data_IF_546886618639
#
_entry.id   IF_546886618639
#
_cell.length_a   1.000
_cell.length_b   1.000
_cell.length_c   1.000
_cell.angle_alpha   90.00
_cell.angle_beta   90.00
_cell.angle_gamma   90.00
#
_symmetry.space_group_name_H-M   'P 1'
#
loop_
_entity.id
_entity.type
_entity.pdbx_description
1 polymer ?
#
# COMPACT_ATOMS: atom_id res chain seq x y z
N UNK A 1 17.79 -1.54 -9.92
CA UNK A 1 16.88 -1.67 -9.30
C UNK A 1 16.06 -1.13 -8.76
N UNK A 2 14.93 -1.44 -8.95
CA UNK A 2 13.54 -0.41 -8.14
C UNK A 2 12.65 -1.45 -7.47
N UNK A 3 11.91 -0.61 -6.23
CA UNK A 3 10.89 -1.71 -5.54
C UNK A 3 9.14 -0.93 -5.42
N UNK A 4 8.86 -1.74 -5.74
CA UNK A 4 7.28 -1.26 -5.72
C UNK A 4 6.61 -1.89 -4.44
N UNK A 5 6.48 -1.05 -3.21
CA UNK A 5 5.44 -1.66 -2.41
C UNK A 5 4.00 -1.43 -2.16
N UNK A 6 2.80 -2.27 -3.08
CA UNK A 6 1.47 -2.16 -2.53
C UNK A 6 1.27 -2.47 -1.12
N UNK A 7 -0.21 -1.69 -0.70
CA UNK A 7 -0.16 -1.75 0.65
C UNK A 7 -1.94 -1.51 0.47
N UNK A 8 -2.71 -2.07 0.74
CA UNK A 8 -4.05 -1.77 1.13
C UNK A 8 -4.40 -1.17 2.20
N UNK A 9 -5.26 0.11 2.28
CA UNK A 9 -5.28 0.90 3.32
C UNK A 9 -6.14 0.16 4.48
N UNK A 10 -5.93 0.49 5.37
CA UNK A 10 -5.98 -0.20 7.07
C UNK A 10 -7.98 -0.19 6.94
N UNK A 11 -8.29 -0.78 8.07
CA UNK A 11 -9.58 -1.01 8.41
C UNK A 11 -10.52 0.21 8.87
N UNK A 12 -11.30 0.00 7.78
CA UNK A 12 -12.33 1.80 7.66
C UNK A 12 -13.66 1.75 8.51
N UNK A 13 -14.54 2.55 8.57
CA UNK A 13 -15.97 2.71 9.39
C UNK A 13 -16.46 2.36 8.09
N UNK A 14 -17.42 1.66 8.20
CA UNK A 14 -18.29 1.15 7.52
C UNK A 14 -19.51 1.10 8.11
N UNK A 15 -20.11 1.21 8.99
CA UNK A 15 -21.22 1.06 9.95
C UNK A 15 -22.70 2.46 9.83
N UNK A 16 -21.61 3.39 9.37
CA UNK A 16 -22.59 4.41 9.29
C UNK A 16 -22.69 4.56 7.86
N UNK A 17 -24.15 4.72 7.41
CA UNK A 17 -24.44 5.05 5.82
C UNK A 17 -24.68 6.12 5.42
N UNK A 18 -24.83 6.83 6.39
CA UNK A 18 -24.50 8.90 6.21
C UNK A 18 -23.17 9.03 5.82
N UNK A 19 -21.83 8.56 5.89
CA UNK A 19 -21.05 8.97 5.25
C UNK A 19 -20.67 8.25 3.92
N UNK A 20 -20.50 9.16 3.31
CA UNK A 20 -20.34 8.54 1.71
C UNK A 20 -18.89 8.20 1.58
N UNK A 21 -18.44 6.83 1.03
CA UNK A 21 -17.62 6.35 0.89
C UNK A 21 -15.97 6.75 0.88
N UNK A 22 -15.83 8.47 0.38
CA UNK A 22 -14.43 8.49 -0.18
C UNK A 22 -14.35 9.73 1.38
N UNK A 23 -15.43 9.90 2.11
CA UNK A 23 -15.03 10.58 3.36
C UNK A 23 -14.80 9.94 4.66
N UNK A 24 -14.90 8.35 4.35
CA UNK A 24 -15.34 7.18 5.49
C UNK A 24 -13.81 7.10 6.33
N UNK A 25 -13.64 7.04 7.46
CA UNK A 25 -12.28 7.47 8.21
C UNK A 25 -11.95 5.68 8.52
N UNK A 26 -10.78 5.99 9.13
CA UNK A 26 -10.48 4.06 9.89
C UNK A 26 -10.84 4.30 10.92
N UNK A 27 -11.69 3.47 11.57
CA UNK A 27 -11.69 2.66 12.61
C UNK A 27 -10.54 2.58 14.02
N UNK A 28 -11.17 2.55 14.85
CA UNK A 28 -10.14 2.18 15.92
C UNK A 28 -9.38 0.90 15.56
N UNK A 29 -9.49 -0.19 14.48
CA UNK A 29 -8.99 -1.64 14.28
C UNK A 29 -8.00 -1.08 13.11
N UNK A 30 -8.33 -0.22 12.39
CA UNK A 30 -7.39 0.31 11.18
C UNK A 30 -6.37 1.47 12.04
N UNK A 31 -6.65 2.32 12.95
CA UNK A 31 -5.79 2.62 13.21
C UNK A 31 -4.34 2.18 13.64
N UNK A 32 -5.25 1.05 14.70
CA UNK A 32 -4.01 -0.39 15.06
C UNK A 32 -3.34 -0.81 13.76
N UNK A 33 -3.96 -1.10 12.90
CA UNK A 33 -3.23 -2.15 11.86
C UNK A 33 -2.10 -1.22 11.07
N UNK A 34 -2.67 0.46 10.83
CA UNK A 34 -1.29 1.11 10.24
C UNK A 34 -0.26 0.96 10.94
N UNK A 35 -0.45 1.29 12.36
CA UNK A 35 0.87 1.17 13.18
C UNK A 35 1.45 -0.07 13.52
N UNK A 36 0.80 -0.94 13.33
CA UNK A 36 1.72 -2.32 13.38
C UNK A 36 2.53 -2.35 11.87
N UNK A 37 2.02 -1.93 10.98
CA UNK A 37 2.52 -2.53 9.36
C UNK A 37 4.12 -1.13 9.26
N UNK A 38 3.22 -0.06 10.12
CA UNK A 38 4.06 1.06 9.86
C UNK A 38 5.27 0.61 10.47
N UNK A 39 5.47 0.33 11.80
CA UNK A 39 6.69 -0.39 12.25
C UNK A 39 7.29 -2.01 11.91
N UNK A 40 6.69 -2.77 11.17
CA UNK A 40 6.82 -3.86 10.31
C UNK A 40 7.76 -2.56 8.99
N UNK A 41 7.43 -2.19 8.49
CA UNK A 41 7.85 -1.85 7.17
C UNK A 41 9.20 -1.32 8.11
N UNK A 42 9.20 -0.36 9.32
CA UNK A 42 10.35 0.22 9.52
C UNK A 42 11.78 -1.02 9.56
N UNK A 43 11.15 -2.19 10.34
CA UNK A 43 11.79 -3.46 10.88
C UNK A 43 12.42 -3.84 9.89
N UNK A 44 11.62 -3.93 8.37
CA UNK A 44 12.41 -4.74 7.28
C UNK A 44 13.22 -3.61 6.16
N UNK A 45 13.05 -2.36 6.74
CA UNK A 45 14.16 -1.34 6.12
C UNK A 45 13.26 -1.19 4.85
N UNK A 46 12.21 -1.47 4.71
CA UNK A 46 10.78 -0.87 3.43
C UNK A 46 10.46 0.29 3.43
N UNK A 47 11.82 1.57 3.47
CA UNK A 47 11.23 2.94 3.48
C UNK A 47 11.49 3.36 2.32
N UNK A 48 10.52 3.56 1.40
CA UNK A 48 10.21 4.49 0.08
C UNK A 48 10.62 5.73 0.12
N UNK A 49 11.24 6.00 -1.17
CA UNK A 49 11.75 7.27 -1.45
C UNK A 49 10.73 8.66 -1.98
N UNK A 50 9.41 7.52 -2.00
CA UNK A 50 7.67 8.43 -2.08
C UNK A 50 6.77 7.29 -1.81
N UNK A 51 5.84 7.81 -0.74
CA UNK A 51 4.90 7.47 -1.03
C UNK A 51 3.65 8.01 -1.70
N UNK A 52 2.80 7.44 -2.11
CA UNK A 52 1.69 7.90 -3.22
C UNK A 52 -0.14 7.71 -2.42
N UNK A 53 -0.60 8.07 -2.38
CA UNK A 53 -1.81 7.20 -1.42
C UNK A 53 -3.01 7.98 -2.47
N UNK A 54 -4.01 7.13 -2.47
CA UNK A 54 -5.36 7.67 -2.81
C UNK A 54 -6.33 9.06 -1.89
N UNK A 55 -6.64 9.84 -2.49
CA UNK A 55 -7.24 11.04 -1.20
C UNK A 55 -8.29 11.03 -0.59
N UNK A 56 -9.23 9.26 -0.74
CA UNK A 56 -9.92 8.86 0.33
C UNK A 56 -8.91 9.05 1.69
N UNK A 57 -10.42 9.38 2.69
CA UNK A 57 -9.98 9.56 4.16
C UNK A 57 -9.41 8.47 4.63
N UNK A 58 -9.59 6.91 4.67
CA UNK A 58 -9.06 5.85 5.09
C UNK A 58 -7.58 5.67 4.73
N UNK A 59 -7.40 5.97 3.30
CA UNK A 59 -6.01 5.97 2.90
C UNK A 59 -4.89 7.26 2.95
N UNK A 60 -5.28 8.27 3.29
CA UNK A 60 -4.60 9.69 3.67
C UNK A 60 -4.18 9.09 5.32
N UNK A 61 -5.36 9.05 6.29
CA UNK A 61 -4.80 8.25 7.34
C UNK A 61 -4.27 7.33 8.13
N UNK A 62 -4.22 6.37 6.85
CA UNK A 62 -2.97 5.48 6.84
C UNK A 62 -2.16 5.55 6.47
N UNK A 63 -1.89 6.63 5.32
CA UNK A 63 -0.75 7.17 5.03
C UNK A 63 -0.16 8.10 6.03
N UNK A 64 -0.72 9.18 7.01
CA UNK A 64 -0.14 9.82 7.97
C UNK A 64 0.84 9.22 9.19
N UNK A 65 -0.23 7.90 9.02
CA UNK A 65 0.06 6.71 10.44
C UNK A 65 1.77 6.21 9.98
N UNK A 66 1.88 5.55 8.35
CA UNK A 66 2.70 4.85 8.00
C UNK A 66 3.92 5.92 7.94
N UNK A 67 3.80 6.95 7.03
CA UNK A 67 4.80 8.10 6.82
C UNK A 67 5.59 8.49 8.14
N UNK A 68 4.65 8.55 9.71
CA UNK A 68 5.64 9.29 10.98
C UNK A 68 6.04 7.97 11.44
N UNK A 69 5.99 6.77 11.26
CA UNK A 69 6.49 6.01 11.45
C UNK A 69 7.92 5.30 10.66
N UNK A 70 7.97 5.54 9.18
CA UNK A 70 9.02 5.52 9.10
C UNK A 70 9.99 6.71 8.52
N UNK A 71 9.28 8.24 9.60
CA UNK A 71 9.97 9.14 9.33
C UNK A 71 10.27 9.76 8.15
N UNK A 72 9.55 9.60 7.38
CA UNK A 72 9.30 10.03 5.71
C UNK A 72 8.96 11.97 6.15
N UNK A 73 9.64 12.48 5.26
CA UNK A 73 9.65 14.05 5.36
C UNK A 73 8.27 14.05 4.29
N UNK A 74 7.74 15.51 4.55
CA UNK A 74 6.35 15.86 3.53
C UNK A 74 6.38 15.97 2.37
N UNK A 75 7.32 15.94 1.59
CA UNK A 75 7.69 16.03 0.11
C UNK A 75 8.25 14.77 -0.38
N UNK A 76 8.07 13.82 0.18
CA UNK A 76 7.90 12.34 0.12
C UNK A 76 6.91 12.08 -0.20
N UNK A 77 5.97 12.48 0.78
CA UNK A 77 3.79 11.69 0.55
C UNK A 77 3.66 12.81 -0.04
N UNK A 78 2.74 12.07 -1.37
CA UNK A 78 1.87 12.55 -2.27
C UNK A 78 0.32 11.92 -2.42
N UNK A 79 -0.41 12.95 -2.61
CA UNK A 79 -1.83 12.94 -2.55
C UNK A 79 -1.95 12.28 -4.55
N UNK A 80 -2.77 11.20 -5.14
CA UNK A 80 -2.77 10.99 -6.34
C UNK A 80 -4.25 10.60 -6.29
N UNK A 81 -4.75 11.50 -7.01
CA UNK A 81 -6.61 11.63 -7.19
C UNK A 81 -7.08 10.06 -8.26
N UNK A 82 -6.09 10.20 -9.14
CA UNK A 82 -6.10 8.58 -10.08
C UNK A 82 -6.13 7.39 -9.02
N UNK A 83 -5.41 7.77 -7.69
CA UNK A 83 -5.29 6.07 -7.28
C UNK A 83 -6.77 6.03 -6.55
N UNK A 84 -8.08 6.77 -6.29
CA UNK A 84 -9.51 6.63 -6.06
C UNK A 84 -9.92 5.42 -6.46
N UNK A 85 -10.29 4.40 -6.25
CA UNK A 85 -10.90 3.13 -6.35
C UNK A 85 -10.32 2.75 -7.80
N UNK A 86 -8.97 3.25 -8.34
CA UNK A 86 -8.37 2.56 -9.32
C UNK A 86 -7.84 1.33 -9.56
N UNK A 87 -8.11 0.40 -10.79
CA UNK A 87 -7.86 -0.83 -11.45
C UNK A 87 -6.40 -1.05 -11.52
N UNK A 88 -6.33 -1.92 -11.41
CA UNK A 88 -5.02 -2.62 -11.40
C UNK A 88 -3.63 -1.60 -12.86
N UNK A 89 -4.82 -1.84 -13.87
CA UNK A 89 -3.91 -0.90 -15.07
C UNK A 89 -3.58 0.11 -15.05
N UNK A 90 -4.73 0.90 -14.30
CA UNK A 90 -4.19 2.45 -14.13
C UNK A 90 -3.43 2.37 -12.79
N UNK A 91 -3.34 1.68 -12.02
CA UNK A 91 -2.04 1.84 -10.61
C UNK A 91 -0.89 1.36 -11.45
N UNK A 92 -0.63 0.79 -12.56
CA UNK A 92 0.31 0.27 -13.16
C UNK A 92 0.86 1.37 -14.28
N UNK A 93 -0.16 2.34 -14.92
CA UNK A 93 0.62 3.37 -15.27
C UNK A 93 0.76 4.35 -14.31
N UNK A 94 0.43 4.33 -13.44
CA UNK A 94 0.88 5.30 -12.46
C UNK A 94 2.29 5.29 -11.75
N UNK A 95 2.68 3.78 -11.74
CA UNK A 95 3.61 3.27 -11.34
C UNK A 95 4.98 3.59 -13.04
N UNK A 96 4.74 3.21 -13.52
CA UNK A 96 5.49 3.28 -14.96
C UNK A 96 5.43 4.60 -15.51
N UNK A 97 4.72 5.87 -14.87
CA UNK A 97 5.51 7.04 -15.17
C UNK A 97 6.07 7.88 -13.23
N UNK A 98 6.52 6.99 -13.02
CA UNK A 98 6.88 7.68 -11.64
C UNK A 98 8.85 7.84 -12.21
N UNK A 99 9.13 9.42 -11.67
CA UNK A 99 10.42 9.60 -12.16
C UNK A 99 11.46 8.81 -11.75
N UNK A 100 12.36 8.39 -12.91
CA UNK A 100 13.97 7.29 -12.38
C UNK A 100 14.37 7.77 -10.95
N UNK A 101 14.27 9.21 -10.54
CA UNK A 101 14.98 9.26 -8.96
C UNK A 101 14.60 8.23 -7.69
N UNK A 102 13.35 7.69 -8.11
CA UNK A 102 12.38 7.14 -6.95
C UNK A 102 12.83 5.90 -7.35
N UNK A 103 13.81 4.93 -6.21
CA UNK A 103 14.02 3.83 -6.43
C UNK A 103 12.95 2.61 -5.68
N UNK A 104 12.70 3.49 -4.61
CA UNK A 104 11.71 2.42 -4.25
C UNK A 104 10.30 3.58 -4.07
N UNK A 105 9.15 2.99 -4.71
CA UNK A 105 7.70 3.53 -4.63
C UNK A 105 7.08 2.67 -3.82
N UNK A 106 6.39 3.48 -2.79
CA UNK A 106 5.09 2.97 -2.37
C UNK A 106 3.88 3.23 -2.39
N UNK A 107 2.57 2.36 -2.44
CA UNK A 107 1.35 2.75 -2.84
C UNK A 107 0.57 2.63 -2.17
N UNK A 108 -0.42 3.38 -1.39
CA UNK A 108 -1.44 2.96 -0.39
C UNK A 108 -2.84 3.12 -1.35
N UNK A 109 -3.67 2.59 -1.73
CA UNK A 109 -4.98 2.19 -2.25
C UNK A 109 -6.27 1.10 -1.50
N UNK A 110 -6.73 1.03 -2.92
CA UNK A 110 -7.99 0.44 -2.50
C UNK A 110 -8.17 -1.21 -3.53
N UNK A 111 -8.77 -2.25 -2.57
CA UNK A 111 -8.84 -3.27 -3.37
C UNK A 111 -10.49 -3.06 -4.48
N UNK A 112 -10.85 -3.46 -4.96
CA UNK A 112 -9.73 -4.86 -5.21
C UNK A 112 -8.40 -4.49 -6.30
N UNK A 113 -7.93 -3.49 -6.97
CA UNK A 113 -7.33 -3.10 -7.69
C UNK A 113 -5.43 -3.01 -7.66
N UNK A 114 -5.45 -2.93 -6.11
CA UNK A 114 -4.24 -3.28 -5.34
C UNK A 114 -3.74 -4.62 -5.12
N UNK A 115 -4.64 -5.67 -4.97
CA UNK A 115 -4.45 -7.24 -4.72
C UNK A 115 -4.36 -7.10 -6.51
N UNK A 116 -5.45 -6.99 -7.24
CA UNK A 116 -4.73 -7.60 -8.79
C UNK A 116 -3.57 -7.49 -9.43
N UNK A 117 -3.17 -5.73 -8.88
CA UNK A 117 -1.93 -5.42 -9.44
C UNK A 117 -0.89 -6.62 -8.87
N UNK A 118 -1.11 -6.81 -7.51
CA UNK A 118 0.00 -7.87 -6.71
C UNK A 118 0.31 -9.15 -7.44
N UNK A 119 -1.27 -9.33 -7.72
CA UNK A 119 -1.02 -11.02 -8.35
C UNK A 119 -0.60 -10.86 -9.79
N UNK A 120 -1.24 -9.68 -10.49
CA UNK A 120 -0.58 -9.38 -12.17
C UNK A 120 1.30 -9.65 -11.98
N UNK A 121 1.61 -8.48 -10.85
CA UNK A 121 2.97 -8.75 -11.34
C UNK A 121 3.86 -10.08 -10.46
N UNK A 122 2.92 -10.43 -9.58
CA UNK A 122 3.72 -11.63 -8.83
C UNK A 122 2.89 -12.83 -9.89
N UNK A 123 3.32 -13.38 -10.38
CA UNK A 123 2.93 -14.24 -11.43
C UNK A 123 2.65 -15.43 -11.02
N UNK A 124 4.00 -15.26 -10.84
CA UNK A 124 4.37 -17.38 -10.28
C UNK A 124 4.50 -17.13 -8.78
N UNK A 125 4.62 -15.74 -7.75
CA UNK A 125 3.92 -16.05 -6.58
C UNK A 125 2.69 -16.59 -6.26
N UNK A 126 2.51 -17.27 -5.60
CA UNK A 126 0.81 -17.46 -4.77
C UNK A 126 0.60 -16.61 -4.07
N UNK A 127 0.55 -15.20 -4.31
CA UNK A 127 -0.36 -13.97 -3.29
C UNK A 127 -1.75 -14.04 -3.01
N UNK A 128 -2.33 -13.93 -2.02
CA UNK A 128 -3.12 -13.92 -1.30
C UNK A 128 -3.59 -12.32 -1.55
N UNK A 129 -5.08 -12.47 -1.41
CA UNK A 129 -5.72 -11.07 -1.25
C UNK A 129 -5.03 -10.20 -0.10
N UNK A 130 -5.04 -8.65 -0.63
CA UNK A 130 -4.43 -8.22 0.73
C UNK A 130 -5.69 -8.14 1.28
N UNK A 131 -5.75 -8.09 2.79
CA UNK A 131 -6.37 -7.94 3.49
C UNK A 131 -6.07 -6.45 3.58
N UNK A 132 -7.14 -5.67 5.03
CA UNK A 132 -6.86 -4.45 5.08
C UNK A 132 -5.69 -3.93 5.95
N UNK A 133 -4.66 -3.13 5.60
CA UNK A 133 -3.42 -2.77 6.07
C UNK A 133 -2.38 -3.86 5.53
N UNK A 134 -2.45 -4.67 4.85
CA UNK A 134 -1.68 -5.53 4.29
C UNK A 134 -0.90 -5.03 3.08
N UNK A 135 0.33 -5.44 3.08
CA UNK A 135 1.08 -4.79 2.03
C UNK A 135 1.72 -6.35 1.07
N UNK A 136 2.63 -6.21 0.18
CA UNK A 136 3.31 -5.95 -0.83
C UNK A 136 4.64 -6.11 -1.57
N UNK A 137 5.77 -6.20 -1.16
CA UNK A 137 6.64 -5.47 -1.45
C UNK A 137 7.30 -6.11 -2.76
N UNK A 138 7.63 -5.43 -4.16
CA UNK A 138 8.43 -6.11 -5.31
C UNK A 138 9.45 -5.69 -5.31
N UNK A 139 10.49 -6.54 -5.70
CA UNK A 139 11.62 -5.82 -6.29
C UNK A 139 12.23 -6.63 -7.91
N UNK A 140 12.39 -5.59 -8.53
CA UNK A 140 12.94 -5.55 -10.17
C UNK A 140 13.98 -5.81 -10.41
N UNK A 141 14.40 -6.12 -11.57
CA UNK A 141 15.94 -6.16 -11.87
C UNK A 141 16.10 -4.75 -12.68
N UNK A 142 15.20 -4.08 -13.12
CA UNK A 142 15.02 -2.69 -13.95
C UNK A 142 15.44 -1.57 -13.55
N UNK A 143 16.14 -0.62 -13.81
CA UNK A 143 16.87 0.61 -13.69
C UNK A 143 15.28 1.46 -14.00
N UNK A 144 14.22 1.08 -14.77
CA UNK A 144 13.09 2.18 -15.24
C UNK A 144 11.80 1.74 -15.16
N UNK A 145 11.06 2.50 -14.20
CA UNK A 145 9.39 2.24 -14.10
C UNK A 145 8.86 2.02 -15.24
N UNK A 146 8.94 2.48 -16.34
CA UNK A 146 8.77 2.50 -17.84
C UNK A 146 8.13 1.31 -18.15
N UNK A 147 9.06 -0.06 -17.57
CA UNK A 147 9.31 -1.21 -17.95
C UNK A 147 9.04 -2.08 -17.02
N UNK A 148 8.06 -1.46 -15.93
CA UNK A 148 8.08 -3.01 -14.81
C UNK A 148 6.81 -3.71 -15.31
N UNK A 149 7.70 -5.06 -15.08
CA UNK A 149 6.51 -5.91 -15.94
C UNK A 149 7.03 -7.30 -14.89
N UNK A 150 5.72 -8.30 -15.03
CA UNK A 150 6.07 -9.31 -13.99
C UNK A 150 7.51 -10.23 -14.26
N UNK A 151 7.78 -10.04 -15.60
CA UNK A 151 9.01 -11.22 -16.25
C UNK A 151 9.88 -10.46 -15.46
N UNK A 152 10.15 -9.08 -15.00
CA UNK A 152 11.52 -8.54 -14.29
C UNK A 152 11.57 -8.70 -12.52
N UNK A 153 10.08 -9.22 -11.78
CA UNK A 153 10.25 -9.53 -10.71
C UNK A 153 11.03 -10.61 -10.12
N UNK A 154 11.74 -10.22 -9.32
CA UNK A 154 12.85 -10.96 -8.83
C UNK A 154 13.03 -11.70 -7.07
N UNK A 155 12.02 -10.63 -6.59
CA UNK A 155 11.83 -11.11 -5.12
C UNK A 155 10.12 -10.59 -5.12
N UNK A 156 9.66 -11.06 -4.01
CA UNK A 156 7.69 -11.40 -3.59
C UNK A 156 8.17 -11.10 -2.13
N UNK A 157 7.90 -10.48 -0.83
CA UNK A 157 7.23 -10.32 0.37
C UNK A 157 6.35 -9.35 0.48
N UNK A 158 5.45 -10.39 1.29
CA UNK A 158 4.01 -10.17 1.80
C UNK A 158 3.79 -9.81 3.41
N UNK A 159 3.71 -9.04 3.72
CA UNK A 159 3.16 -8.79 5.52
C UNK A 159 1.62 -8.73 5.30
N UNK A 160 1.41 -8.75 6.73
CA UNK A 160 -0.31 -8.65 7.62
C UNK A 160 -0.51 -8.18 8.41
N UNK A 161 -1.27 -6.77 8.83
CA UNK A 161 -1.59 -7.04 10.28
C UNK A 161 -1.37 -8.11 11.10
N UNK A 162 -0.72 -8.30 12.46
CA UNK A 162 -1.67 -9.83 13.03
C UNK A 162 -3.14 -9.00 13.62
N UNK A 163 -3.81 -10.38 12.48
CA UNK A 163 -4.93 -10.11 13.92
C UNK A 163 -4.94 -10.59 15.63
N UNK A 164 -4.39 -9.74 15.96
CA UNK A 164 -4.28 -9.23 17.35
C UNK A 164 -5.41 -10.68 18.13
N UNK A 165 -5.26 -11.40 18.45
CA UNK A 165 -5.89 -12.59 19.03
C UNK A 165 -6.61 -11.67 20.48
N UNK A 166 -7.22 -10.95 20.32
CA UNK A 166 -7.51 -10.02 21.42
C UNK A 166 -8.98 -10.35 21.04
N UNK A 167 -9.59 -11.53 21.81
CA UNK A 167 -10.57 -12.29 21.56
C UNK A 167 -11.07 -13.40 21.84
N UNK A 168 -10.22 -14.08 22.96
CA UNK A 168 -10.48 -15.21 23.90
C UNK A 168 -10.02 -14.98 25.59
N UNK A 169 -10.48 -13.61 26.17
CA UNK A 169 -10.33 -13.51 27.37
C UNK A 169 -11.75 -12.75 27.50
N UNK A 170 -12.83 -13.19 27.51
CA UNK A 170 -13.96 -12.58 28.27
C UNK A 170 -15.18 -13.31 28.59
#
# INVERSE_FOLDING_TARGET
MKRLTLMRHADAEWKNPDIADFARPLNRRGVAEAQAMGRRLAELQLIPDRLMTSPARRTRQTSDIVARQLALAARQVRHEEALYLAGARDILKIVRTTGPRVRHLMIIGHNPGISELVRLLAAEHRVRELTTGAMCSLAFTTDKWSIAAPALVTEVQSEAPQSSLFGLWA
#
